data_IF_951511841891
#
_entry.id   IF_951511841891
#
_cell.length_a   1.000
_cell.length_b   1.000
_cell.length_c   1.000
_cell.angle_alpha   90.00
_cell.angle_beta   90.00
_cell.angle_gamma   90.00
#
_symmetry.space_group_name_H-M   'P 1'
#
loop_
_entity.id
_entity.type
_entity.pdbx_description
1 polymer ?
#
# COMPACT_ATOMS: atom_id res chain seq x y z
N UNK A 1 -14.61 3.50 20.17
CA UNK A 1 -15.07 5.29 19.86
C UNK A 1 -13.85 5.72 19.23
N UNK A 2 -14.71 5.91 18.24
CA UNK A 2 -14.25 7.01 16.81
C UNK A 2 -13.86 8.04 17.15
N UNK A 3 -12.51 8.76 17.26
CA UNK A 3 -11.68 10.30 17.67
C UNK A 3 -12.00 10.59 16.29
N UNK A 4 -12.57 11.45 15.75
CA UNK A 4 -12.74 12.07 14.95
C UNK A 4 -11.95 13.62 14.69
N UNK A 5 -10.60 13.44 14.41
CA UNK A 5 -9.87 14.97 13.71
C UNK A 5 -10.00 15.37 12.36
N UNK A 6 -10.39 16.63 12.93
CA UNK A 6 -10.93 17.44 11.76
C UNK A 6 -9.41 18.17 10.74
N UNK A 7 -10.17 17.40 9.44
CA UNK A 7 -8.79 17.54 8.01
C UNK A 7 -8.54 19.50 7.78
N UNK A 8 -7.39 19.59 7.79
CA UNK A 8 -7.21 20.81 7.82
C UNK A 8 -7.65 21.71 6.49
N UNK A 9 -8.13 23.06 6.22
CA UNK A 9 -8.60 23.56 5.08
C UNK A 9 -7.25 23.67 3.73
N UNK A 10 -7.58 23.35 2.49
CA UNK A 10 -6.70 23.27 1.93
C UNK A 10 -6.54 24.85 1.10
N UNK A 11 -7.89 25.65 1.44
CA UNK A 11 -7.52 27.36 0.97
C UNK A 11 -7.11 28.26 2.09
N UNK A 12 -6.34 28.50 2.70
CA UNK A 12 -6.43 29.89 3.32
C UNK A 12 -6.74 31.12 2.38
N UNK A 13 -7.86 31.23 1.64
CA UNK A 13 -8.27 32.57 0.86
C UNK A 13 -8.41 33.41 1.66
N UNK A 14 -7.33 34.74 1.76
CA UNK A 14 -8.47 35.45 2.61
C UNK A 14 -9.68 35.64 2.07
N UNK A 15 -10.62 35.62 3.10
CA UNK A 15 -11.69 35.90 3.23
C UNK A 15 -11.92 37.57 3.48
N UNK A 16 -11.11 38.06 2.22
CA UNK A 16 -11.31 39.33 2.16
C UNK A 16 -12.75 39.49 2.31
N UNK A 17 -13.61 39.97 3.42
CA UNK A 17 -14.27 40.34 3.79
C UNK A 17 -15.36 40.99 2.67
N UNK A 18 -16.09 40.29 1.84
CA UNK A 18 -16.88 41.45 0.49
C UNK A 18 -18.78 41.22 1.47
N UNK A 19 -18.34 42.55 2.76
CA UNK A 19 -19.60 42.65 3.05
C UNK A 19 -19.13 44.44 3.10
N UNK A 20 -18.81 44.53 2.28
CA UNK A 20 -19.22 46.49 1.51
C UNK A 20 -19.47 46.48 0.04
N UNK A 21 -20.14 46.26 -0.26
CA UNK A 21 -20.95 46.88 -1.63
C UNK A 21 -22.07 47.26 -1.40
N UNK A 22 -22.71 48.32 -0.76
CA UNK A 22 -24.13 48.57 -0.78
C UNK A 22 -24.45 49.32 -2.39
N UNK A 23 -25.18 48.13 -3.19
CA UNK A 23 -25.70 48.54 -4.24
C UNK A 23 -27.04 49.44 -4.02
N UNK A 24 -27.59 50.57 -4.31
CA UNK A 24 -28.70 51.18 -3.66
C UNK A 24 -29.67 50.48 -4.97
N UNK A 25 -30.76 50.06 -4.82
CA UNK A 25 -31.81 50.04 -5.59
C UNK A 25 -31.92 50.94 -7.19
N UNK A 26 -32.39 50.42 -8.31
CA UNK A 26 -33.46 50.57 -9.18
C UNK A 26 -33.26 49.28 -10.47
N UNK A 27 -34.60 49.75 -10.88
CA UNK A 27 -35.22 49.40 -12.45
C UNK A 27 -34.77 47.35 -13.35
N UNK A 28 -36.12 47.26 -12.76
CA UNK A 28 -36.48 46.07 -13.76
C UNK A 28 -35.71 44.89 -14.38
N UNK A 29 -35.99 43.79 -13.31
CA UNK A 29 -35.09 42.19 -13.56
C UNK A 29 -36.95 41.46 -13.27
N UNK A 30 -37.12 41.12 -15.07
CA UNK A 30 -37.98 39.82 -14.45
C UNK A 30 -38.83 38.84 -13.27
N UNK A 31 -39.92 38.96 -12.76
CA UNK A 31 -40.77 38.28 -11.71
C UNK A 31 -40.38 37.24 -11.88
N UNK A 32 -39.70 36.43 -12.47
CA UNK A 32 -39.66 35.06 -12.67
C UNK A 32 -38.32 33.80 -12.31
N UNK A 33 -37.58 35.04 -12.29
CA UNK A 33 -36.02 33.69 -11.42
C UNK A 33 -35.36 34.40 -10.22
N UNK A 34 -36.20 33.56 -9.20
CA UNK A 34 -35.75 33.69 -8.24
C UNK A 34 -34.54 32.59 -8.35
N UNK A 35 -33.07 32.62 -8.05
CA UNK A 35 -32.13 31.76 -7.81
C UNK A 35 -32.16 31.60 -5.97
N UNK A 36 -32.67 30.61 -6.12
CA UNK A 36 -32.19 29.90 -4.48
C UNK A 36 -30.99 29.79 -4.32
N UNK A 37 -29.90 30.74 -3.83
CA UNK A 37 -28.67 30.13 -3.46
C UNK A 37 -29.31 28.96 -2.25
N UNK A 38 -28.93 27.68 -2.48
CA UNK A 38 -29.08 26.86 -1.10
C UNK A 38 -27.69 26.96 -0.36
N UNK A 39 -27.84 27.50 0.84
CA UNK A 39 -26.93 27.19 1.61
C UNK A 39 -26.07 26.11 1.79
N UNK A 40 -25.47 25.62 1.22
CA UNK A 40 -24.79 24.75 1.11
C UNK A 40 -24.06 24.64 2.84
N UNK A 41 -24.94 23.90 3.56
CA UNK A 41 -24.22 23.71 5.23
C UNK A 41 -22.86 23.18 4.61
N UNK A 42 -21.46 23.40 5.13
CA UNK A 42 -20.57 22.44 4.60
C UNK A 42 -20.67 21.64 5.52
N UNK A 43 -20.52 20.24 5.07
CA UNK A 43 -20.67 18.84 5.28
C UNK A 43 -19.39 18.72 6.11
N UNK A 44 -19.51 18.26 7.09
CA UNK A 44 -18.15 17.97 7.95
C UNK A 44 -17.34 16.97 7.55
N UNK A 45 -16.11 16.84 7.36
CA UNK A 45 -15.66 16.23 6.34
C UNK A 45 -14.92 15.35 7.11
N UNK A 46 -15.80 14.07 7.79
CA UNK A 46 -15.27 12.78 8.24
C UNK A 46 -14.49 11.88 7.63
N UNK A 47 -13.30 11.46 8.22
CA UNK A 47 -12.18 10.54 7.64
C UNK A 47 -12.53 9.58 8.10
N UNK A 48 -12.75 8.58 7.49
CA UNK A 48 -13.02 7.06 7.62
C UNK A 48 -11.87 6.36 7.40
N UNK A 49 -11.42 6.14 8.80
CA UNK A 49 -10.05 5.12 8.48
C UNK A 49 -10.65 4.01 7.28
N UNK A 50 -9.24 3.84 6.53
CA UNK A 50 -8.69 2.37 5.09
C UNK A 50 -8.81 1.51 5.92
N UNK A 51 -8.76 0.46 5.81
CA UNK A 51 -8.90 -0.80 6.60
C UNK A 51 -7.03 -1.51 5.75
N UNK A 52 -6.55 -2.37 6.21
CA UNK A 52 -4.94 -2.54 5.82
C UNK A 52 -5.55 -4.06 5.71
N UNK A 53 -6.84 -5.03 5.65
CA UNK A 53 -6.53 -6.08 6.00
C UNK A 53 -7.68 -6.74 4.84
N UNK A 54 -6.82 -7.67 3.91
CA UNK A 54 -7.06 -8.58 2.91
C UNK A 54 -8.08 -9.90 2.98
N UNK A 55 -8.91 -10.35 2.56
CA UNK A 55 -9.45 -11.90 2.51
C UNK A 55 -10.39 -11.82 3.41
N UNK A 56 -11.08 -12.65 3.49
CA UNK A 56 -12.51 -13.50 4.13
C UNK A 56 -12.14 -14.41 5.02
N UNK A 57 -11.41 -15.87 4.75
CA UNK A 57 -11.45 -16.72 5.72
C UNK A 57 -9.73 -16.73 6.03
N UNK A 58 -9.26 -16.84 4.85
CA UNK A 58 -7.53 -16.70 4.84
C UNK A 58 -7.27 -15.01 5.03
N UNK A 59 -7.28 -14.51 6.26
CA UNK A 59 -7.14 -12.74 5.81
C UNK A 59 -5.84 -12.07 6.68
N UNK A 60 -5.55 -11.28 5.42
CA UNK A 60 -3.82 -10.99 5.94
C UNK A 60 -3.83 -9.62 6.11
N UNK A 61 -3.64 -8.93 7.31
CA UNK A 61 -3.50 -7.70 7.55
C UNK A 61 -2.24 -7.16 7.43
N UNK A 62 -1.34 -6.20 6.42
CA UNK A 62 -0.18 -5.47 6.34
C UNK A 62 -0.35 -4.60 7.51
N UNK A 63 0.58 -3.86 8.18
CA UNK A 63 1.07 -2.82 8.60
C UNK A 63 2.66 -2.18 8.69
N UNK A 64 3.08 -1.10 9.28
CA UNK A 64 4.35 -0.34 9.14
C UNK A 64 4.31 0.15 7.68
N UNK A 65 5.23 1.35 8.12
CA UNK A 65 6.06 2.56 7.19
C UNK A 65 7.07 1.80 6.44
N UNK A 66 7.57 2.63 5.78
CA UNK A 66 9.17 2.18 4.37
C UNK A 66 10.06 2.56 5.70
N UNK A 67 10.25 3.83 6.30
CA UNK A 67 10.88 4.62 7.29
C UNK A 67 10.81 4.45 8.80
N UNK A 68 9.44 3.36 9.26
CA UNK A 68 9.61 2.94 10.62
C UNK A 68 10.27 1.91 11.18
N UNK A 69 9.83 1.53 12.42
CA UNK A 69 11.15 0.60 12.72
C UNK A 69 10.79 -0.78 12.11
N UNK A 70 9.88 -1.11 11.02
CA UNK A 70 9.52 -2.81 10.11
C UNK A 70 8.26 -2.55 9.50
N UNK A 71 8.19 -3.50 8.38
CA UNK A 71 7.11 -3.88 7.61
C UNK A 71 6.49 -5.53 8.20
N UNK A 72 5.38 -5.95 8.11
CA UNK A 72 5.32 -6.99 8.13
C UNK A 72 3.42 -7.48 7.80
N UNK A 73 3.18 -8.40 8.41
CA UNK A 73 1.95 -8.78 8.67
C UNK A 73 1.22 -9.84 9.19
N UNK A 74 0.24 -10.23 10.15
CA UNK A 74 -1.02 -10.95 10.31
C UNK A 74 -1.61 -11.47 9.71
N UNK A 75 -1.29 -13.04 9.68
CA UNK A 75 -2.15 -14.22 8.65
C UNK A 75 -2.77 -14.64 9.35
N UNK A 76 -4.32 -14.46 9.35
CA UNK A 76 -5.27 -15.06 9.98
C UNK A 76 -6.22 -16.13 9.45
N UNK A 77 -6.74 -17.10 10.00
CA UNK A 77 -7.37 -18.35 9.61
C UNK A 77 -6.72 -19.31 8.16
N UNK A 78 -5.37 -19.45 8.95
CA UNK A 78 -4.17 -20.45 8.40
C UNK A 78 -4.65 -21.84 8.99
N UNK A 79 -4.84 -22.62 8.67
CA UNK A 79 -5.05 -24.35 9.00
C UNK A 79 -3.92 -24.82 9.59
N UNK A 80 -4.15 -25.04 11.10
CA UNK A 80 -2.98 -25.85 11.57
C UNK A 80 -2.67 -27.08 11.04
N UNK A 81 -1.43 -27.19 11.55
CA UNK A 81 -0.24 -28.36 11.39
C UNK A 81 0.29 -28.13 10.01
N UNK A 82 0.42 -27.31 9.28
CA UNK A 82 0.94 -26.45 8.27
C UNK A 82 2.77 -26.78 8.37
N UNK A 83 3.89 -27.31 7.72
CA UNK A 83 4.68 -26.87 8.22
C UNK A 83 4.89 -25.55 7.66
N UNK A 84 6.06 -24.85 8.37
CA UNK A 84 6.18 -22.90 7.94
C UNK A 84 7.61 -23.12 9.21
N UNK A 85 8.45 -22.62 8.13
CA UNK A 85 9.66 -21.84 8.74
C UNK A 85 9.78 -20.09 7.75
N UNK A 86 10.79 -19.85 8.66
CA UNK A 86 10.91 -18.29 8.10
C UNK A 86 11.61 -18.65 6.75
N UNK A 87 12.45 -19.58 6.65
CA UNK A 87 13.08 -20.35 4.67
C UNK A 87 11.89 -20.16 3.71
N UNK A 88 11.08 -20.56 4.50
CA UNK A 88 9.78 -20.58 3.31
C UNK A 88 9.36 -19.10 2.79
N UNK A 89 9.03 -18.39 3.81
CA UNK A 89 8.82 -16.68 3.29
C UNK A 89 9.99 -16.28 2.63
N UNK A 90 11.39 -16.42 3.29
CA UNK A 90 12.40 -16.06 2.86
C UNK A 90 13.19 -15.96 1.06
N UNK A 91 12.20 -17.26 1.13
CA UNK A 91 12.64 -17.41 -0.65
C UNK A 91 11.67 -16.23 -1.28
N UNK A 92 10.34 -16.53 -0.98
CA UNK A 92 9.97 -15.37 -2.16
C UNK A 92 10.09 -13.85 -1.53
N UNK A 93 10.59 -13.51 -0.38
CA UNK A 93 10.87 -12.08 -0.19
C UNK A 93 12.33 -11.79 -0.71
N UNK A 94 13.30 -13.30 -0.59
CA UNK A 94 14.50 -13.23 -1.67
C UNK A 94 14.25 -12.71 -3.27
N UNK A 95 13.06 -13.17 -3.65
CA UNK A 95 12.92 -13.18 -5.26
C UNK A 95 12.60 -11.72 -4.99
N UNK A 96 11.82 -11.30 -4.37
CA UNK A 96 11.31 -9.81 -4.03
C UNK A 96 12.28 -8.65 -3.78
N UNK A 97 13.18 -8.93 -3.16
CA UNK A 97 14.13 -7.60 -2.67
C UNK A 97 14.58 -6.69 -3.78
N UNK A 98 14.60 -5.42 -4.27
CA UNK A 98 15.27 -4.74 -4.92
C UNK A 98 16.58 -5.07 -5.03
N UNK A 99 17.05 -4.27 -5.77
CA UNK A 99 18.70 -4.38 -5.90
C UNK A 99 19.31 -5.34 -6.47
N UNK A 100 18.56 -6.29 -7.40
CA UNK A 100 19.27 -7.69 -7.93
C UNK A 100 19.76 -7.14 -9.35
N UNK A 101 19.59 -6.15 -9.74
CA UNK A 101 19.76 -5.32 -10.93
C UNK A 101 20.74 -4.19 -10.76
N UNK A 102 20.97 -3.76 -11.66
CA UNK A 102 21.77 -2.29 -11.96
C UNK A 102 20.78 -1.36 -12.12
N UNK A 103 19.87 -1.73 -12.40
CA UNK A 103 18.64 -0.93 -13.07
C UNK A 103 17.74 -0.72 -11.26
N UNK A 104 17.99 -1.49 -10.38
CA UNK A 104 16.95 -1.34 -9.04
C UNK A 104 17.76 -0.49 -8.45
N UNK A 105 16.56 0.28 -7.01
CA UNK A 105 17.20 1.19 -6.48
C UNK A 105 18.17 0.19 -5.33
N UNK A 106 19.24 1.06 -4.90
CA UNK A 106 20.56 0.89 -4.61
C UNK A 106 20.68 0.50 -2.78
N UNK A 107 19.28 0.72 -2.45
CA UNK A 107 19.00 0.04 -0.90
C UNK A 107 19.36 -1.30 -1.07
N UNK A 108 20.10 -2.05 0.15
CA UNK A 108 20.48 -3.14 0.59
C UNK A 108 20.08 -3.88 1.55
N UNK A 109 18.86 -3.55 1.58
CA UNK A 109 17.78 -4.22 2.94
C UNK A 109 17.68 -5.56 2.54
N UNK A 110 18.16 -6.41 3.53
CA UNK A 110 17.74 -8.39 3.54
C UNK A 110 16.66 -8.47 3.15
N UNK A 111 15.79 -7.79 3.61
CA UNK A 111 14.21 -8.22 3.90
C UNK A 111 14.17 -9.25 4.43
N UNK A 112 14.89 -9.93 5.24
CA UNK A 112 14.77 -10.91 6.37
C UNK A 112 13.41 -10.62 7.53
N UNK A 113 12.70 -11.86 7.51
CA UNK A 113 11.60 -12.25 8.40
C UNK A 113 11.71 -12.95 9.08
N UNK A 114 11.19 -12.84 10.05
CA UNK A 114 10.76 -13.07 11.33
C UNK A 114 9.48 -13.63 11.68
N UNK A 115 9.26 -15.04 12.28
CA UNK A 115 7.80 -15.00 12.87
C UNK A 115 7.87 -15.16 14.40
N UNK A 116 6.83 -14.63 14.74
CA UNK A 116 6.40 -14.12 16.09
C UNK A 116 5.18 -14.76 16.67
N UNK A 117 4.71 -15.48 15.90
CA UNK A 117 3.67 -16.47 16.16
C UNK A 117 2.90 -17.32 15.81
N UNK A 118 1.91 -18.05 16.32
CA UNK A 118 1.29 -18.80 14.88
C UNK A 118 2.05 -20.17 14.75
N UNK A 119 2.93 -19.99 14.97
CA UNK A 119 3.92 -21.61 14.72
C UNK A 119 4.91 -22.58 16.33
N UNK A 120 4.50 -23.04 16.26
CA UNK A 120 5.06 -24.18 17.64
C UNK A 120 5.21 -25.37 16.56
N UNK A 121 6.55 -25.94 16.94
CA UNK A 121 7.34 -27.00 16.85
C UNK A 121 7.49 -27.39 15.04
N UNK A 122 7.58 -26.05 14.31
CA UNK A 122 7.97 -25.96 13.03
C UNK A 122 6.84 -25.79 12.50
N UNK A 123 5.53 -25.78 13.13
CA UNK A 123 4.06 -26.51 12.30
C UNK A 123 3.18 -25.30 12.65
N UNK A 124 2.04 -24.86 11.90
CA UNK A 124 1.07 -23.83 12.28
C UNK A 124 0.40 -24.37 13.01
N UNK A 125 -0.14 -23.58 14.18
CA UNK A 125 -1.08 -23.79 15.55
C UNK A 125 -2.45 -23.77 14.98
N UNK A 126 -3.13 -22.83 13.88
CA UNK A 126 -4.22 -22.42 13.69
C UNK A 126 -4.38 -20.83 14.61
N UNK A 127 -3.81 -20.69 15.08
CA UNK A 127 -3.97 -19.24 15.35
C UNK A 127 -3.45 -17.99 14.61
N UNK A 128 -3.16 -16.94 14.86
CA UNK A 128 -2.83 -15.65 13.80
C UNK A 128 -1.20 -15.83 13.62
N UNK A 129 -0.53 -16.03 12.67
CA UNK A 129 0.41 -15.86 12.33
C UNK A 129 0.98 -14.33 12.40
N UNK A 130 1.82 -13.34 13.24
CA UNK A 130 2.80 -12.55 13.31
C UNK A 130 4.16 -12.62 12.17
N UNK A 131 4.42 -12.19 11.02
CA UNK A 131 5.46 -12.07 10.16
C UNK A 131 6.05 -10.40 10.26
N UNK A 132 7.41 -10.24 10.75
CA UNK A 132 7.92 -8.75 10.89
C UNK A 132 9.08 -9.01 10.20
N UNK A 133 9.28 -7.64 9.15
CA UNK A 133 10.33 -7.70 8.68
C UNK A 133 11.06 -5.82 8.97
N UNK A 134 12.66 -6.24 9.61
CA UNK A 134 12.67 -5.27 10.36
C UNK A 134 12.85 -4.15 8.99
N UNK A 135 13.12 -2.64 8.91
CA UNK A 135 13.92 -1.65 7.98
C UNK A 135 15.48 -1.52 8.63
N UNK A 136 16.47 -1.94 7.81
CA UNK A 136 17.82 -1.41 8.19
C UNK A 136 18.84 -0.25 7.64
N UNK A 137 18.08 -0.01 6.35
CA UNK A 137 18.72 0.96 5.70
C UNK A 137 17.65 2.35 5.93
N UNK A 138 17.54 2.91 6.97
CA UNK A 138 17.04 4.28 7.00
C UNK A 138 17.70 5.33 7.22
N UNK A 139 17.88 5.81 5.91
CA UNK A 139 18.19 7.32 5.86
C UNK A 139 17.44 8.53 6.24
N UNK A 140 17.63 9.25 6.93
CA UNK A 140 16.85 10.13 7.68
C UNK A 140 17.23 11.80 6.92
N UNK A 141 18.43 12.06 5.76
CA UNK A 141 18.99 12.96 5.81
C UNK A 141 18.59 13.27 4.17
N UNK A 142 18.49 12.67 3.18
CA UNK A 142 18.03 12.76 2.08
C UNK A 142 17.10 13.25 1.28
N UNK A 143 15.72 13.62 2.41
CA UNK A 143 14.56 14.44 1.70
C UNK A 143 14.20 16.04 2.46
N UNK A 144 14.75 16.91 2.47
CA UNK A 144 14.42 18.04 3.17
C UNK A 144 13.82 18.65 1.85
N UNK A 145 14.45 18.24 0.61
CA UNK A 145 13.55 19.30 -0.88
C UNK A 145 12.18 18.29 -0.99
N UNK A 146 12.02 17.09 -0.54
CA UNK A 146 10.81 16.84 -0.36
C UNK A 146 9.57 17.24 0.30
N UNK A 147 10.33 18.21 1.53
CA UNK A 147 9.44 18.64 2.69
C UNK A 147 7.91 19.90 1.88
N UNK A 148 8.85 20.33 0.63
CA UNK A 148 8.57 21.66 0.33
C UNK A 148 7.25 20.80 -0.72
N UNK A 149 7.45 20.45 -1.41
CA UNK A 149 6.48 20.03 -2.95
C UNK A 149 6.31 18.58 -2.65
N UNK A 150 4.61 18.50 -3.14
CA UNK A 150 4.13 17.02 -3.83
C UNK A 150 4.96 16.52 -4.98
N UNK A 151 4.95 15.38 -4.79
CA UNK A 151 6.14 14.44 -6.05
C UNK A 151 4.73 13.89 -6.79
N UNK A 152 4.57 14.28 -8.56
CA UNK A 152 3.85 13.94 -8.86
C UNK A 152 4.02 12.09 -8.90
N UNK A 153 2.44 11.74 -9.60
CA UNK A 153 2.28 10.59 -9.57
C UNK A 153 2.52 9.62 -8.33
N UNK A 154 3.07 10.21 -7.11
CA UNK A 154 2.72 9.65 -5.34
C UNK A 154 1.29 10.13 -4.66
N UNK A 155 1.14 9.06 -3.69
CA UNK A 155 0.26 9.70 -2.55
C UNK A 155 0.42 10.87 -1.83
N UNK A 156 1.45 11.71 -1.66
CA UNK A 156 1.79 12.88 -0.96
C UNK A 156 0.80 13.61 -0.67
N UNK A 157 0.07 13.88 -1.39
CA UNK A 157 -0.89 15.18 -1.30
C UNK A 157 -2.21 14.40 -0.78
N UNK A 158 -2.59 13.39 -1.76
CA UNK A 158 -4.08 12.11 -1.24
C UNK A 158 -4.07 11.92 0.29
N UNK A 159 -2.26 11.90 1.07
CA UNK A 159 -2.44 11.16 2.43
C UNK A 159 -2.47 12.27 3.43
N UNK A 160 -2.23 13.41 2.52
CA UNK A 160 -2.09 14.75 3.62
C UNK A 160 -3.32 15.72 3.53
N UNK A 161 -4.13 15.33 2.19
CA UNK A 161 -5.26 15.95 2.17
C UNK A 161 -6.35 15.26 3.02
N UNK A 162 -6.49 13.94 3.19
CA UNK A 162 -7.01 12.78 3.75
C UNK A 162 -7.08 12.82 5.42
N UNK A 163 -5.52 12.61 6.21
CA UNK A 163 -5.41 12.59 7.31
C UNK A 163 -5.02 13.88 7.97
N UNK A 164 -4.41 14.86 7.55
CA UNK A 164 -3.81 16.11 7.72
C UNK A 164 -2.12 16.03 7.98
N UNK A 165 -1.85 14.44 7.78
CA UNK A 165 -0.31 13.81 8.26
C UNK A 165 0.40 13.32 7.38
N UNK A 166 1.54 13.92 7.07
CA UNK A 166 2.42 13.57 5.76
C UNK A 166 4.24 12.58 6.39
N UNK A 167 4.06 11.92 5.72
CA UNK A 167 5.70 11.11 5.67
C UNK A 167 6.75 11.86 4.64
N UNK A 168 7.33 13.01 5.09
CA UNK A 168 8.27 13.58 4.39
C UNK A 168 9.53 12.37 4.20
N UNK A 169 9.66 11.71 5.23
CA UNK A 169 11.31 10.80 5.01
C UNK A 169 10.77 9.54 3.64
N UNK A 170 9.56 10.01 3.44
CA UNK A 170 9.36 8.83 2.19
C UNK A 170 8.03 8.65 1.66
N UNK A 171 7.62 7.44 1.48
CA UNK A 171 6.21 7.15 0.99
C UNK A 171 5.25 6.77 2.11
N UNK A 172 6.09 6.66 3.36
CA UNK A 172 4.98 6.20 4.23
C UNK A 172 4.58 4.66 4.09
N UNK A 173 2.99 4.61 4.59
CA UNK A 173 2.11 3.87 4.58
C UNK A 173 2.03 3.16 2.56
N UNK A 174 2.15 4.13 1.66
CA UNK A 174 1.58 4.34 0.29
C UNK A 174 3.45 3.34 -0.25
N UNK A 175 4.31 3.36 0.14
CA UNK A 175 5.53 2.86 -0.26
C UNK A 175 5.48 1.27 -0.96
N UNK A 176 6.03 0.73 -1.72
CA UNK A 176 6.55 -0.35 -1.83
C UNK A 176 7.12 -1.06 -1.29
N UNK A 177 7.02 -0.45 0.00
CA UNK A 177 7.73 -1.60 1.74
C UNK A 177 6.53 -2.38 1.55
N UNK A 178 5.68 -1.66 1.55
CA UNK A 178 4.08 -2.79 2.38
C UNK A 178 4.01 -3.46 1.81
N UNK A 179 4.31 -4.34 -0.11
CA UNK A 179 4.29 -5.30 -0.32
C UNK A 179 5.16 -6.67 0.18
N UNK A 180 5.84 -6.54 0.82
CA UNK A 180 6.65 -7.45 1.98
C UNK A 180 5.72 -8.09 3.13
N UNK A 181 4.89 -7.61 3.57
CA UNK A 181 3.53 -8.50 4.17
C UNK A 181 2.56 -9.35 3.24
N UNK A 182 2.67 -8.64 1.86
CA UNK A 182 1.59 -9.45 0.86
C UNK A 182 2.64 -10.69 0.91
N UNK A 183 3.99 -10.54 0.27
CA UNK A 183 4.73 -11.51 -0.23
C UNK A 183 4.81 -12.99 0.81
N UNK A 184 5.18 -12.19 2.15
CA UNK A 184 5.30 -13.25 3.07
C UNK A 184 3.91 -13.99 3.25
N UNK A 185 3.13 -13.18 3.65
CA UNK A 185 1.50 -13.75 3.29
C UNK A 185 0.68 -15.03 2.26
N UNK A 186 2.10 -13.91 0.79
CA UNK A 186 1.76 -14.94 -0.35
C UNK A 186 1.99 -16.62 -0.32
N UNK A 187 3.73 -16.15 0.51
CA UNK A 187 4.37 -17.49 0.48
C UNK A 187 3.93 -18.43 0.98
N UNK A 188 2.91 -18.54 2.44
CA UNK A 188 2.27 -19.38 3.02
C UNK A 188 0.81 -19.50 2.02
N UNK A 189 0.51 -18.57 1.25
CA UNK A 189 -1.02 -19.26 0.88
C UNK A 189 -0.37 -20.60 -0.62
N UNK A 190 0.77 -20.25 -0.98
CA UNK A 190 1.19 -20.97 -2.17
C UNK A 190 1.75 -22.09 -1.24
N UNK A 191 2.33 -21.98 -0.26
CA UNK A 191 2.54 -23.53 0.68
C UNK A 191 1.02 -24.42 0.57
N UNK A 192 -0.19 -23.62 1.02
CA UNK A 192 -1.44 -24.65 1.62
C UNK A 192 -1.28 -25.18 0.29
N UNK A 193 -1.37 -24.21 -1.16
CA UNK A 193 -2.27 -24.75 -2.39
C UNK A 193 -0.91 -25.67 -2.67
N UNK A 194 -0.10 -25.48 -2.71
CA UNK A 194 0.47 -26.96 -2.88
C UNK A 194 0.34 -28.11 -2.69
N UNK A 195 -0.34 -28.00 -1.58
CA UNK A 195 -0.97 -29.71 -0.67
C UNK A 195 -1.99 -29.71 -1.49
N UNK A 196 -2.75 -29.11 -2.25
CA UNK A 196 -3.91 -29.07 -3.28
C UNK A 196 -3.34 -29.40 -4.85
N UNK A 197 -1.94 -29.21 -5.22
CA UNK A 197 -1.42 -29.20 -6.22
C UNK A 197 -1.97 -28.77 -7.16
N UNK A 198 -2.05 -27.31 -6.19
CA UNK A 198 -1.87 -26.04 -6.94
C UNK A 198 -0.65 -25.41 -7.25
N UNK A 199 -0.60 -24.50 -8.13
CA UNK A 199 0.69 -23.84 -8.18
C UNK A 199 0.53 -22.82 -9.24
N UNK A 200 0.96 -21.43 -8.36
CA UNK A 200 0.79 -20.10 -9.17
C UNK A 200 2.06 -19.73 -9.72
N UNK A 201 2.21 -19.26 -10.84
CA UNK A 201 3.34 -19.00 -11.60
C UNK A 201 3.08 -17.30 -11.80
N UNK A 202 4.14 -16.37 -12.05
CA UNK A 202 3.42 -14.67 -12.78
C UNK A 202 4.79 -14.63 -13.38
N UNK A 203 5.04 -13.88 -14.86
CA UNK A 203 6.14 -13.84 -15.06
C UNK A 203 5.70 -12.38 -16.21
N UNK A 204 6.85 -11.51 -16.69
CA UNK A 204 6.81 -10.61 -17.64
C UNK A 204 6.57 -10.84 -18.83
N UNK A 205 5.56 -10.19 -19.31
CA UNK A 205 4.62 -10.04 -20.72
C UNK A 205 5.22 -9.14 -21.36
N UNK A 206 5.66 -7.95 -20.57
CA UNK A 206 6.22 -6.70 -21.50
C UNK A 206 6.69 -5.82 -20.28
N UNK A 207 7.87 -5.44 -21.12
CA UNK A 207 8.40 -4.15 -20.20
C UNK A 207 8.09 -2.65 -21.51
N UNK A 208 7.73 -1.51 -21.09
CA UNK A 208 7.78 -0.53 -21.77
C UNK A 208 7.24 -1.36 -23.36
N UNK A 209 8.27 -0.86 -24.34
CA UNK A 209 8.25 -0.61 -25.89
C UNK A 209 8.46 -2.37 -25.77
N UNK A 210 9.13 -3.25 -25.13
CA UNK A 210 9.74 -4.82 -25.21
C UNK A 210 8.78 -5.90 -25.22
N UNK A 211 7.87 -6.43 -25.74
CA UNK A 211 7.20 -7.44 -25.83
C UNK A 211 7.37 -8.27 -26.13
N UNK A 212 6.96 -9.85 -25.36
CA UNK A 212 7.12 -11.27 -25.23
C UNK A 212 6.64 -11.35 -26.61
N UNK A 213 7.29 -12.56 -27.32
CA UNK A 213 6.70 -12.49 -28.73
C UNK A 213 5.70 -13.67 -28.17
N UNK A 214 4.52 -13.64 -29.37
CA UNK A 214 3.65 -15.08 -29.00
C UNK A 214 4.11 -16.16 -29.08
N UNK A 215 3.68 -17.44 -28.96
CA UNK A 215 4.33 -18.67 -28.85
C UNK A 215 5.76 -18.95 -28.20
N UNK A 216 6.26 -17.98 -27.60
CA UNK A 216 7.45 -18.24 -26.98
C UNK A 216 7.36 -19.34 -25.27
N UNK A 217 6.44 -18.58 -24.84
CA UNK A 217 5.78 -19.33 -23.56
C UNK A 217 4.38 -20.46 -23.75
N UNK A 218 4.23 -21.38 -23.39
CA UNK A 218 3.23 -22.61 -23.26
C UNK A 218 2.66 -22.42 -21.49
N UNK A 219 1.34 -21.61 -21.90
CA UNK A 219 1.29 -21.59 -20.35
C UNK A 219 0.83 -23.22 -19.84
N UNK A 220 0.26 -23.65 -19.99
CA UNK A 220 0.62 -25.55 -20.06
C UNK A 220 1.33 -26.22 -19.12
N UNK A 221 2.60 -25.61 -19.86
CA UNK A 221 4.28 -26.81 -19.11
C UNK A 221 4.69 -25.19 -18.43
N UNK A 222 4.54 -23.66 -18.48
CA UNK A 222 5.50 -23.34 -17.81
C UNK A 222 5.36 -24.02 -16.64
N UNK A 223 6.59 -23.81 -15.91
CA UNK A 223 7.15 -24.18 -14.36
C UNK A 223 7.98 -23.06 -13.89
N UNK A 224 7.71 -22.83 -12.31
CA UNK A 224 8.63 -22.04 -11.36
C UNK A 224 10.57 -21.69 -12.07
N UNK A 225 10.83 -22.71 -12.64
CA UNK A 225 12.53 -22.94 -12.64
C UNK A 225 12.52 -22.31 -14.26
N UNK A 226 11.64 -22.00 -14.64
CA UNK A 226 11.55 -21.15 -16.10
C UNK A 226 11.87 -19.57 -15.65
N UNK A 227 11.17 -19.22 -14.64
CA UNK A 227 10.51 -17.81 -13.79
C UNK A 227 11.69 -16.91 -13.02
N UNK A 228 12.71 -16.10 -14.02
CA UNK A 228 13.85 -15.77 -13.26
C UNK A 228 13.44 -14.93 -12.38
N UNK A 229 11.99 -13.84 -12.26
CA UNK A 229 11.79 -12.90 -10.66
C UNK A 229 10.44 -12.72 -11.07
N UNK A 230 10.11 -12.91 -9.97
CA UNK A 230 8.84 -12.08 -9.18
C UNK A 230 8.51 -10.70 -9.59
N UNK A 231 7.22 -10.65 -10.45
CA UNK A 231 6.86 -9.22 -10.30
C UNK A 231 6.07 -9.00 -9.22
N UNK A 232 6.37 -8.11 -8.12
CA UNK A 232 5.33 -7.85 -7.22
C UNK A 232 4.76 -6.98 -8.22
N UNK A 233 3.37 -7.53 -8.53
CA UNK A 233 2.37 -6.92 -8.36
C UNK A 233 2.59 -5.82 -8.15
N UNK A 234 2.33 -4.14 -8.27
CA UNK A 234 2.25 -3.11 -7.66
C UNK A 234 1.06 -3.71 -8.17
N UNK A 235 0.01 -3.78 -6.76
CA UNK A 235 -1.60 -3.97 -7.60
C UNK A 235 -1.94 -2.43 -7.27
N UNK A 236 -1.59 -1.79 -8.63
CA UNK A 236 -1.87 -0.20 -8.36
C UNK A 236 -3.50 -0.28 -8.26
N UNK A 237 -3.61 0.54 -6.91
CA UNK A 237 -5.01 0.79 -6.20
C UNK A 237 -5.57 1.89 -6.98
#
# INVERSE_FOLDING_TARGET
MASSLTAKQFLSGYASDFTSFGFNQTSDINPSLRFSIRRITPKKLEVQAAGSTFGTNFRVTTYGESHGGGVGCVIDGCPPRIPLSEGDMQVELDRRRPGQSRITTPRKETDTCRIYSGVADGVTTGSPIHVNVPNTDQRGNDYSEMAIAYRPSHADATYDYKYGVRSVQGGGRSSARETIGRVAAGALAKKILKFYGIEVIAYVSQVHKVILPEDVVDDESLTLDQVCVILVMGIYF
#
